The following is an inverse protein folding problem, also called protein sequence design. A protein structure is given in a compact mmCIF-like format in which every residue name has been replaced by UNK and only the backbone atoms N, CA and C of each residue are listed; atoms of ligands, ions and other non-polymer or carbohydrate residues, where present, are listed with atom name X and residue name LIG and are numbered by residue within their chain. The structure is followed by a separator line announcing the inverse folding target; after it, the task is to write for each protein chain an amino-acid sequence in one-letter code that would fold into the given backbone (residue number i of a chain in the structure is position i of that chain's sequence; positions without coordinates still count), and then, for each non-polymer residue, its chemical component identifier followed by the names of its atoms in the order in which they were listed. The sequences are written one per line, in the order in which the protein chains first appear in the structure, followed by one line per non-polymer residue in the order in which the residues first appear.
data_IF_498072536698
#
_entry.id   IF_498072536698
#
_cell.length_a   1.000
_cell.length_b   1.000
_cell.length_c   1.000
_cell.angle_alpha   90.00
_cell.angle_beta   90.00
_cell.angle_gamma   90.00
#
_symmetry.space_group_name_H-M   'P 1'
#
loop_
_entity.id
_entity.type
_entity.pdbx_description
1 polymer ?
#
# COMPACT_ATOMS: atom_id res chain seq x y z
N UNK A 1 18.15 -7.32 -3.09
CA UNK A 1 18.22 -6.03 -3.62
C UNK A 1 19.72 -5.90 -4.23
N UNK A 2 19.92 -5.75 -5.48
CA UNK A 2 21.30 -4.84 -5.49
C UNK A 2 22.04 -3.70 -4.92
N UNK A 3 22.90 -3.56 -4.59
CA UNK A 3 23.29 -2.68 -3.68
C UNK A 3 23.45 -0.90 -4.66
N UNK A 4 23.58 -1.21 -5.71
CA UNK A 4 23.55 -0.35 -6.97
C UNK A 4 21.86 0.30 -7.17
N UNK A 5 22.24 1.80 -7.00
CA UNK A 5 21.59 2.43 -7.83
C UNK A 5 21.91 2.90 -9.29
N UNK A 6 21.26 2.17 -10.22
CA UNK A 6 21.11 2.67 -11.33
C UNK A 6 19.95 2.62 -12.04
N UNK A 7 19.41 4.12 -11.88
CA UNK A 7 17.81 4.61 -12.93
C UNK A 7 17.94 4.70 -14.48
N UNK A 8 17.31 3.88 -14.35
CA UNK A 8 16.83 4.04 -16.19
C UNK A 8 15.97 5.18 -16.31
N UNK A 9 16.10 5.91 -17.31
CA UNK A 9 14.91 7.34 -17.96
C UNK A 9 15.00 7.55 -19.01
N UNK A 10 14.20 8.41 -19.54
CA UNK A 10 13.28 8.42 -20.84
C UNK A 10 12.51 7.05 -21.26
N UNK A 11 13.04 7.19 -22.69
CA UNK A 11 12.32 5.98 -23.16
C UNK A 11 12.55 4.62 -22.43
N UNK A 12 13.66 4.13 -22.04
CA UNK A 12 13.88 3.13 -21.78
C UNK A 12 13.13 2.66 -20.25
N UNK A 13 13.68 3.72 -19.26
CA UNK A 13 12.45 3.90 -18.09
C UNK A 13 11.22 3.43 -18.41
N UNK A 14 10.77 3.82 -19.16
CA UNK A 14 9.45 3.59 -19.78
C UNK A 14 9.05 2.35 -19.74
N UNK A 15 9.89 1.83 -20.60
CA UNK A 15 9.80 0.39 -21.06
C UNK A 15 10.03 -1.19 -20.29
N UNK A 16 11.48 -0.63 -19.49
CA UNK A 16 12.23 -1.49 -19.05
C UNK A 16 12.38 -0.91 -16.96
N UNK A 17 12.22 -2.35 -16.41
CA UNK A 17 11.95 -1.52 -15.29
C UNK A 17 13.55 -1.79 -14.79
N UNK A 18 14.28 -1.02 -13.68
CA UNK A 18 15.45 -0.71 -13.51
C UNK A 18 16.28 -1.39 -12.22
N UNK A 19 16.82 -1.58 -11.78
CA UNK A 19 17.16 -2.16 -10.26
C UNK A 19 16.86 -0.98 -9.25
N UNK A 20 16.70 -0.07 -9.38
CA UNK A 20 16.33 0.98 -9.17
C UNK A 20 15.26 1.23 -8.50
N UNK A 21 14.29 0.99 -9.71
CA UNK A 21 12.65 0.93 -9.70
C UNK A 21 12.38 -0.27 -8.92
N UNK A 22 12.82 -1.16 -8.72
CA UNK A 22 12.67 -1.98 -7.84
C UNK A 22 13.07 -1.62 -6.72
N UNK A 23 13.87 -0.40 -6.25
CA UNK A 23 14.63 -0.03 -4.49
C UNK A 23 12.99 0.27 -4.49
N UNK A 24 12.50 1.64 -5.14
CA UNK A 24 11.41 2.60 -5.35
C UNK A 24 10.03 1.32 -4.66
N UNK A 25 9.93 0.26 -5.35
CA UNK A 25 9.07 -0.81 -4.80
C UNK A 25 9.02 -1.29 -3.44
N UNK A 26 10.23 -1.32 -2.85
CA UNK A 26 10.30 -1.87 -1.25
C UNK A 26 10.91 -1.03 -0.68
N UNK A 27 10.98 0.63 -0.93
CA UNK A 27 10.83 1.51 -0.05
C UNK A 27 9.46 2.01 0.94
N UNK A 28 10.02 2.03 1.92
CA UNK A 28 8.91 2.60 3.39
C UNK A 28 8.52 3.41 3.24
N UNK A 29 8.77 4.78 2.27
CA UNK A 29 8.16 6.27 2.09
C UNK A 29 6.71 6.18 1.63
N UNK A 30 5.60 6.35 2.30
CA UNK A 30 4.24 6.69 1.82
C UNK A 30 4.27 7.07 0.33
N UNK A 31 4.75 7.84 -0.51
CA UNK A 31 5.06 8.20 -1.42
C UNK A 31 5.13 7.38 -2.54
N UNK A 32 5.91 5.69 -2.16
CA UNK A 32 6.25 5.14 -2.87
C UNK A 32 5.43 3.58 -3.16
N UNK A 33 4.66 3.78 -1.93
CA UNK A 33 3.38 2.61 -1.92
C UNK A 33 2.47 2.82 -3.30
N UNK A 34 2.31 1.28 -3.65
CA UNK A 34 1.85 1.20 -4.76
C UNK A 34 2.39 1.45 -5.90
N UNK A 35 3.69 1.43 -5.93
CA UNK A 35 4.44 2.16 -7.17
C UNK A 35 5.42 0.30 -8.26
N UNK A 36 5.60 0.59 -9.22
CA UNK A 36 6.40 -0.10 -9.95
C UNK A 36 6.59 -1.67 -9.80
N UNK A 37 5.35 -2.26 -9.66
CA UNK A 37 4.64 -3.84 -9.84
C UNK A 37 5.31 -4.55 -10.94
N UNK A 38 5.63 -4.21 -11.70
CA UNK A 38 6.49 -4.94 -12.84
C UNK A 38 7.31 -5.49 -12.46
N UNK A 39 7.98 -6.79 -12.81
CA UNK A 39 9.20 -7.60 -12.70
C UNK A 39 10.17 -7.21 -13.81
N UNK A 40 10.02 -7.08 -14.85
CA UNK A 40 10.86 -6.54 -16.08
C UNK A 40 10.28 -5.28 -17.02
N UNK A 41 9.15 -5.48 -17.44
CA UNK A 41 8.62 -4.37 -18.52
C UNK A 41 8.10 -3.24 -17.54
N UNK A 42 8.64 -2.13 -17.40
CA UNK A 42 8.01 -0.96 -17.21
C UNK A 42 6.38 -0.65 -17.95
N UNK A 43 6.21 -1.02 -18.82
CA UNK A 43 4.92 -0.84 -19.64
C UNK A 43 3.77 -0.87 -19.25
N UNK A 44 3.80 -1.92 -18.27
CA UNK A 44 2.43 -2.45 -17.43
C UNK A 44 2.17 -1.02 -16.47
N UNK A 45 3.39 -0.60 -15.51
CA UNK A 45 3.05 0.64 -14.63
C UNK A 45 2.73 1.48 -15.01
N UNK A 46 3.40 1.83 -16.31
CA UNK A 46 2.82 2.82 -17.26
C UNK A 46 1.49 2.76 -18.01
N UNK A 47 0.80 1.77 -18.45
CA UNK A 47 -0.34 1.75 -18.62
C UNK A 47 -1.77 1.63 -17.40
N UNK A 48 -1.23 1.38 -16.40
CA UNK A 48 -1.87 1.20 -15.24
C UNK A 48 -1.98 2.37 -14.30
N UNK A 49 -0.22 3.35 -14.35
CA UNK A 49 -0.49 4.51 -14.09
C UNK A 49 0.59 4.16 -12.27
N UNK A 50 1.04 3.21 -12.65
CA UNK A 50 2.20 2.85 -11.18
C UNK A 50 3.21 2.97 -11.28
N UNK A 51 3.76 3.60 -12.17
CA UNK A 51 4.89 3.67 -12.89
C UNK A 51 5.61 4.86 -11.98
N UNK A 52 6.69 4.69 -11.11
CA UNK A 52 7.26 6.07 -10.42
C UNK A 52 8.88 6.25 -11.01
N UNK A 53 9.36 6.85 -11.88
CA UNK A 53 10.43 7.16 -12.84
C UNK A 53 11.65 7.22 -11.37
N UNK A 54 12.63 6.71 -11.10
CA UNK A 54 13.79 7.01 -10.26
C UNK A 54 14.83 8.04 -10.54
N UNK A 55 15.03 8.75 -9.52
CA UNK A 55 15.82 10.07 -10.00
C UNK A 55 17.22 9.61 -9.91
N UNK A 56 18.06 10.18 -10.54
CA UNK A 56 19.33 10.39 -11.15
C UNK A 56 19.91 10.18 -9.92
N UNK A 57 20.30 10.66 -8.67
CA UNK A 57 20.91 10.59 -7.37
C UNK A 57 19.70 9.54 -6.14
N UNK A 58 20.61 8.36 -5.74
CA UNK A 58 20.11 7.51 -4.79
C UNK A 58 19.59 8.44 -3.31
N UNK A 59 17.98 8.58 -3.02
CA UNK A 59 17.29 9.00 -2.02
C UNK A 59 17.59 7.82 -0.94
N UNK A 60 18.73 7.74 -0.42
CA UNK A 60 18.81 6.92 0.66
C UNK A 60 17.97 6.32 1.46
N UNK A 61 17.38 5.42 0.30
CA UNK A 61 16.49 5.03 1.04
C UNK A 61 15.96 4.00 2.01
N UNK A 62 14.69 4.39 3.11
CA UNK A 62 14.59 3.51 4.28
C UNK A 62 13.70 2.23 3.79
N UNK A 63 14.51 0.94 4.00
CA UNK A 63 13.96 -0.24 3.68
C UNK A 63 13.25 -0.97 4.68
N UNK A 64 12.08 -1.59 4.89
CA UNK A 64 11.21 -2.00 6.42
C UNK A 64 10.03 -2.14 6.48
N UNK A 65 9.42 -2.80 7.22
CA UNK A 65 8.29 -3.10 7.57
C UNK A 65 7.86 -2.40 8.83
N UNK A 66 7.48 -1.08 9.09
CA UNK A 66 6.92 -0.49 10.43
C UNK A 66 5.68 -0.72 10.44
N UNK A 67 5.60 -2.00 11.71
CA UNK A 67 4.03 -1.88 12.09
C UNK A 67 4.04 -3.44 12.62
N UNK A 68 5.06 -4.59 12.13
CA UNK A 68 4.47 -5.93 12.38
C UNK A 68 5.20 -5.58 13.79
N UNK A 69 4.29 -5.71 14.62
CA UNK A 69 4.18 -5.99 16.53
C UNK A 69 4.55 -7.27 16.47
N UNK A 70 4.88 -8.54 16.32
CA UNK A 70 5.42 -9.43 15.94
C UNK A 70 6.58 -9.84 16.01
N UNK A 71 7.59 -10.18 17.22
CA UNK A 71 8.98 -10.42 17.32
C UNK A 71 9.64 -11.45 15.61
N UNK A 72 9.83 -10.67 14.84
CA UNK A 72 10.94 -11.12 13.77
C UNK A 72 11.22 -12.21 13.93
N UNK A 73 11.65 -12.83 14.78
CA UNK A 73 12.70 -13.97 15.31
C UNK A 73 12.41 -15.04 15.58
N UNK A 74 11.02 -14.64 15.66
CA UNK A 74 10.14 -16.45 15.86
C UNK A 74 9.68 -16.66 14.66
N UNK A 75 10.11 -18.42 13.68
CA UNK A 75 9.01 -18.75 12.13
C UNK A 75 7.76 -18.88 12.73
N UNK A 76 7.60 -19.43 13.85
CA UNK A 76 5.95 -19.59 14.03
C UNK A 76 5.04 -17.59 13.90
N UNK A 77 5.51 -16.81 14.36
CA UNK A 77 5.52 -15.34 14.21
C UNK A 77 5.35 -14.96 12.71
N UNK A 78 6.38 -15.11 11.93
CA UNK A 78 6.22 -14.91 10.48
C UNK A 78 4.80 -15.70 10.12
N UNK A 79 4.93 -16.87 9.90
CA UNK A 79 3.96 -17.93 9.92
C UNK A 79 2.78 -17.81 10.09
N UNK A 80 2.34 -17.37 11.52
CA UNK A 80 0.92 -17.29 11.74
C UNK A 80 0.05 -16.21 11.96
N UNK A 81 1.16 -14.68 12.26
CA UNK A 81 0.97 -13.25 12.68
C UNK A 81 0.34 -12.86 11.17
N UNK A 82 0.27 -13.28 10.20
CA UNK A 82 -0.66 -12.91 8.85
C UNK A 82 -1.73 -13.29 8.93
N UNK A 83 -1.89 -14.47 8.68
CA UNK A 83 -3.29 -15.54 8.80
C UNK A 83 -4.37 -15.30 9.88
N UNK A 84 -3.53 -14.80 11.48
CA UNK A 84 -3.88 -14.45 12.48
C UNK A 84 -4.85 -13.18 12.56
N UNK A 85 -4.04 -12.29 11.85
CA UNK A 85 -4.30 -10.41 11.84
C UNK A 85 -5.82 -10.69 10.70
N UNK A 86 -5.46 -11.48 9.52
CA UNK A 86 -6.52 -11.70 8.36
C UNK A 86 -7.80 -11.56 9.00
N UNK A 87 -7.63 -13.25 10.00
CA UNK A 87 -8.88 -13.61 10.65
C UNK A 87 -9.77 -12.70 11.51
N UNK A 88 -9.00 -12.53 12.67
CA UNK A 88 -9.43 -11.40 12.67
C UNK A 88 -10.01 -10.22 12.69
N UNK A 89 -9.47 -9.49 11.27
CA UNK A 89 -10.04 -8.14 10.48
C UNK A 89 -11.26 -8.50 10.08
N UNK A 90 -11.62 -9.95 9.30
CA UNK A 90 -12.45 -10.85 8.54
C UNK A 90 -13.31 -10.76 9.56
N UNK A 91 -13.22 -11.13 10.78
CA UNK A 91 -14.24 -11.36 12.11
C UNK A 91 -15.02 -9.86 12.70
N UNK A 92 -14.35 -8.47 12.58
CA UNK A 92 -14.56 -7.90 12.55
C UNK A 92 -15.27 -7.15 12.03
N UNK A 93 -15.04 -6.96 10.35
CA UNK A 93 -15.88 -6.56 9.42
C UNK A 93 -17.57 -6.66 9.23
N UNK A 94 -17.88 -7.40 10.03
CA UNK A 94 -19.45 -7.02 10.43
C UNK A 94 -19.83 -6.66 11.24
N UNK A 95 -19.12 -6.47 12.47
CA UNK A 95 -19.85 -4.62 13.59
C UNK A 95 -19.36 -3.66 12.82
N UNK A 96 -17.97 -3.71 12.56
CA UNK A 96 -17.58 -1.99 11.93
C UNK A 96 -18.60 -2.01 10.51
N UNK A 97 -19.38 -2.88 9.86
CA UNK A 97 -19.97 -2.68 8.76
C UNK A 97 -21.21 -1.96 9.76
N UNK A 98 -21.92 -2.73 10.68
CA UNK A 98 -22.98 -2.97 11.10
C UNK A 98 -23.21 -1.70 11.90
N UNK A 99 -22.44 -1.22 12.52
CA UNK A 99 -22.36 0.51 13.23
C UNK A 99 -21.88 1.43 12.55
N UNK A 100 -21.46 1.04 10.94
CA UNK A 100 -21.43 2.48 10.36
C UNK A 100 -22.82 1.91 9.55
N UNK A 101 -23.50 1.29 9.30
CA UNK A 101 -25.04 1.65 8.93
C UNK A 101 -25.94 2.18 9.77
N UNK A 102 -25.98 1.65 11.20
CA UNK A 102 -27.03 2.31 11.74
C UNK A 102 -26.48 3.67 12.50
N UNK A 103 -25.23 4.52 12.13
CA UNK A 103 -24.78 5.84 12.79
C UNK A 103 -25.68 6.64 10.88
N UNK A 104 -25.27 5.89 10.04
CA UNK A 104 -25.93 6.50 9.06
C UNK A 104 -27.30 6.46 8.96
N UNK A 105 -28.19 5.65 9.31
CA UNK A 105 -29.18 5.38 9.24
C UNK A 105 -29.92 6.68 10.68
N UNK A 106 -29.21 6.53 12.11
CA UNK A 106 -29.64 7.76 12.74
C UNK A 106 -29.13 9.29 12.30
N UNK A 107 -28.30 9.47 11.64
CA UNK A 107 -28.19 10.75 10.81
C UNK A 107 -29.29 10.81 9.85
N UNK A 108 -29.78 10.22 9.11
CA UNK A 108 -30.95 10.34 8.37
C UNK A 108 -32.09 10.81 8.70
N UNK A 109 -32.05 9.60 10.31
CA UNK A 109 -33.35 10.12 10.64
C UNK A 109 -33.34 11.88 11.76
N UNK A 110 -32.23 11.93 11.95
CA UNK A 110 -31.92 13.46 12.52
C UNK A 110 -32.29 14.20 11.36
N UNK A 111 -31.89 14.21 10.06
CA UNK A 111 -31.31 14.86 9.08
C UNK A 111 -33.24 15.35 9.07
N UNK A 112 -34.31 14.11 8.58
CA UNK A 112 -35.12 14.25 8.56
C UNK A 112 -36.37 14.67 9.60
N UNK A 113 -35.97 14.85 10.32
CA UNK A 113 -36.64 15.23 11.56
C UNK A 113 -36.46 17.21 11.49
N UNK A 114 -35.50 17.61 10.69
CA UNK A 114 -35.08 18.68 10.71
C UNK A 114 -36.05 19.40 9.39
N UNK A 115 -35.86 18.85 8.46
CA UNK A 115 -36.90 19.34 7.28
C UNK A 115 -38.13 19.32 7.56
N UNK A 116 -38.75 18.89 8.95
CA UNK A 116 -40.41 18.61 8.83
C UNK A 116 -41.17 19.30 9.65
N UNK A 117 -39.79 20.38 9.99
CA UNK A 117 -40.38 21.51 11.47
C UNK A 117 -40.34 22.67 10.75
N UNK A 118 -39.99 22.95 9.38
CA UNK A 118 -39.90 24.15 8.80
C UNK A 118 -41.28 23.93 8.02
#
# INVERSE_FOLDING_TARGET
HSQFWIPFRGVLGNIILSPAHHQIHHSTDPKHFNRNFGSVLAIWDWMFGSLEIPSTTNPRLKYGVDGAGADPHSVVGILATPIVRAAAALWRAPAEIGNAWVERMEQRRQGSKSTSIS
#
